data_IF_103119721365
#
_entry.id   IF_103119721365
#
_cell.length_a   1.000
_cell.length_b   1.000
_cell.length_c   1.000
_cell.angle_alpha   90.00
_cell.angle_beta   90.00
_cell.angle_gamma   90.00
#
_symmetry.space_group_name_H-M   'P 1'
#
loop_
_entity.id
_entity.type
_entity.pdbx_description
1 polymer ?
#
# COMPACT_ATOMS: atom_id res chain seq x y z
N UNK A 1 -28.39 35.68 15.76
CA UNK A 1 -27.54 34.61 14.72
C UNK A 1 -28.66 33.21 14.35
N UNK A 2 -28.88 32.95 14.03
CA UNK A 2 -29.87 32.14 13.30
C UNK A 2 -29.93 30.87 14.24
N UNK A 3 -30.97 30.19 14.59
CA UNK A 3 -30.58 29.16 15.11
C UNK A 3 -30.44 27.51 13.82
N UNK A 4 -31.04 27.68 12.91
CA UNK A 4 -30.88 26.83 11.73
C UNK A 4 -29.12 26.58 11.38
N UNK A 5 -28.91 27.96 11.18
CA UNK A 5 -27.14 28.21 10.97
C UNK A 5 -26.33 27.93 11.67
N UNK A 6 -26.56 27.87 12.77
CA UNK A 6 -25.63 27.46 13.92
C UNK A 6 -25.71 25.83 14.38
N UNK A 7 -26.74 24.81 14.08
CA UNK A 7 -27.01 23.66 13.97
C UNK A 7 -26.77 22.97 12.71
N UNK A 8 -26.08 23.72 11.25
CA UNK A 8 -25.99 22.96 9.95
C UNK A 8 -24.35 23.44 10.22
N UNK A 9 -23.88 24.52 11.11
CA UNK A 9 -22.53 24.64 11.23
C UNK A 9 -21.76 23.36 12.35
N UNK A 10 -22.58 23.13 13.14
CA UNK A 10 -21.84 21.77 14.38
C UNK A 10 -22.07 20.89 13.73
N UNK A 11 -22.88 20.25 12.49
CA UNK A 11 -23.29 19.60 11.80
C UNK A 11 -21.62 19.05 11.06
N UNK A 12 -21.36 20.29 10.10
CA UNK A 12 -20.41 20.56 9.20
C UNK A 12 -18.82 19.69 9.85
N UNK A 13 -18.53 20.72 11.23
CA UNK A 13 -17.36 20.22 11.99
C UNK A 13 -17.62 18.82 12.28
N UNK A 14 -18.59 18.47 12.97
CA UNK A 14 -18.90 16.84 13.25
C UNK A 14 -18.19 15.92 12.29
N UNK A 15 -18.37 16.18 10.81
CA UNK A 15 -18.08 15.98 9.68
C UNK A 15 -17.06 15.49 9.42
N UNK A 16 -16.40 17.10 9.66
CA UNK A 16 -15.28 17.03 8.97
C UNK A 16 -14.15 16.15 10.07
N UNK A 17 -14.82 16.03 11.85
CA UNK A 17 -13.91 15.65 12.61
C UNK A 17 -13.94 13.98 12.17
N UNK A 18 -15.01 13.42 12.09
CA UNK A 18 -15.32 11.93 11.40
C UNK A 18 -14.31 11.59 10.43
N UNK A 19 -14.27 12.57 9.26
CA UNK A 19 -13.56 12.28 7.95
C UNK A 19 -12.27 12.60 8.68
N UNK A 20 -11.68 13.06 8.87
CA UNK A 20 -10.37 13.13 9.60
C UNK A 20 -9.75 11.72 10.43
N UNK A 21 -11.30 11.29 11.14
CA UNK A 21 -10.21 9.99 12.10
C UNK A 21 -10.36 8.63 10.92
N UNK A 22 -11.46 8.74 10.12
CA UNK A 22 -12.14 8.02 8.91
C UNK A 22 -10.36 7.60 7.98
N UNK A 23 -9.84 8.99 7.87
CA UNK A 23 -8.92 9.01 6.65
C UNK A 23 -7.22 8.65 7.69
N UNK A 24 -7.80 8.61 9.46
CA UNK A 24 -6.17 8.63 9.77
C UNK A 24 -6.01 6.59 9.76
N UNK A 25 -7.57 6.13 9.91
CA UNK A 25 -7.64 4.64 10.18
C UNK A 25 -7.25 3.96 8.97
N UNK A 26 -7.62 4.81 8.01
CA UNK A 26 -7.50 4.57 6.17
C UNK A 26 -6.18 4.54 6.32
N UNK A 27 -5.37 5.33 6.18
CA UNK A 27 -3.95 5.65 6.20
C UNK A 27 -3.37 4.79 6.95
N UNK A 28 -3.52 4.14 8.07
CA UNK A 28 -2.61 3.09 8.49
C UNK A 28 -3.32 1.51 8.28
N UNK A 29 -4.33 1.48 7.73
CA UNK A 29 -4.71 0.25 7.13
C UNK A 29 -3.66 0.39 5.84
N UNK A 30 -4.04 1.65 5.13
CA UNK A 30 -2.76 1.66 3.59
C UNK A 30 -1.25 0.81 3.85
N UNK A 31 -0.69 1.26 4.90
CA UNK A 31 0.69 1.42 5.31
C UNK A 31 1.16 0.27 6.02
N UNK A 32 0.07 -0.05 7.31
CA UNK A 32 0.97 -1.01 8.72
C UNK A 32 1.05 -2.56 8.00
N UNK A 33 -0.08 -3.02 7.52
CA UNK A 33 -0.18 -4.07 7.05
C UNK A 33 1.39 -4.67 5.81
N UNK A 34 1.36 -4.02 5.10
CA UNK A 34 2.78 -3.88 3.87
C UNK A 34 3.97 -3.91 4.92
N UNK A 35 3.92 -3.01 5.78
CA UNK A 35 5.32 -2.86 6.46
C UNK A 35 5.62 -4.11 7.26
N UNK A 36 4.50 -4.49 8.25
CA UNK A 36 4.85 -5.81 8.76
C UNK A 36 5.38 -6.97 7.79
N UNK A 37 4.59 -7.23 6.48
CA UNK A 37 5.24 -7.90 5.66
C UNK A 37 6.44 -8.00 5.38
N UNK A 38 6.65 -6.76 5.01
CA UNK A 38 8.31 -6.24 4.69
C UNK A 38 9.00 -6.56 5.68
N UNK A 39 8.66 -5.92 6.59
CA UNK A 39 9.96 -6.35 8.07
C UNK A 39 10.27 -7.65 8.76
N UNK A 40 9.07 -8.02 8.49
CA UNK A 40 8.73 -9.70 9.04
C UNK A 40 10.03 -10.30 7.82
N UNK A 41 9.87 -10.31 6.79
CA UNK A 41 10.78 -11.18 5.97
C UNK A 41 12.36 -10.51 6.21
N UNK A 42 12.31 -9.33 6.40
CA UNK A 42 13.98 -9.01 7.30
C UNK A 42 14.05 -9.86 7.93
N UNK A 43 13.54 -9.51 9.29
CA UNK A 43 13.17 -10.43 10.18
C UNK A 43 13.64 -11.97 10.14
N UNK A 44 12.94 -12.32 9.56
CA UNK A 44 13.23 -14.07 8.99
C UNK A 44 13.99 -14.52 8.37
N UNK A 45 15.34 -13.35 8.18
CA UNK A 45 16.36 -13.37 7.18
C UNK A 45 17.35 -12.53 7.99
N UNK A 46 17.38 -12.43 9.14
CA UNK A 46 18.53 -11.87 9.82
C UNK A 46 19.78 -12.17 9.56
N UNK A 47 20.64 -13.62 9.29
CA UNK A 47 21.31 -14.22 9.44
C UNK A 47 21.86 -13.58 7.63
N UNK A 48 21.57 -12.87 6.97
CA UNK A 48 21.61 -12.74 5.37
C UNK A 48 21.59 -11.09 5.40
N UNK A 49 20.95 -10.32 6.10
CA UNK A 49 20.81 -8.64 5.66
C UNK A 49 21.88 -8.18 6.92
N UNK A 50 21.94 -7.00 6.63
CA UNK A 50 22.50 -5.80 7.64
C UNK A 50 21.64 -5.87 8.89
N UNK A 51 21.58 -5.86 10.33
CA UNK A 51 20.62 -5.99 10.94
C UNK A 51 20.56 -4.36 11.67
N UNK A 52 21.53 -3.56 11.53
CA UNK A 52 21.61 -2.19 12.00
C UNK A 52 20.67 -1.38 11.27
N UNK A 53 20.66 -2.13 9.70
CA UNK A 53 19.83 -1.12 8.69
C UNK A 53 18.26 -1.46 8.68
N UNK A 54 18.33 -2.95 9.45
CA UNK A 54 16.99 -3.42 9.51
C UNK A 54 16.16 -2.49 10.46
N UNK A 55 16.63 -2.69 11.90
CA UNK A 55 16.71 -2.06 13.44
C UNK A 55 16.08 -1.25 12.93
N UNK A 56 16.71 -0.22 12.42
CA UNK A 56 16.88 1.42 12.00
C UNK A 56 15.74 1.86 11.50
N UNK A 57 15.77 0.93 9.91
CA UNK A 57 14.23 0.91 9.19
C UNK A 57 12.87 0.95 10.06
N UNK A 58 12.53 -0.41 11.01
CA UNK A 58 11.62 -0.61 11.64
C UNK A 58 11.51 0.37 12.71
N UNK A 59 12.40 0.93 13.44
CA UNK A 59 12.10 2.02 14.51
C UNK A 59 11.76 2.79 14.08
N UNK A 60 12.47 3.89 12.81
CA UNK A 60 12.11 5.10 12.21
C UNK A 60 10.44 4.79 11.57
N UNK A 61 10.35 3.83 11.10
CA UNK A 61 8.71 3.21 10.71
C UNK A 61 8.12 3.39 11.85
N UNK A 62 8.49 2.67 13.21
CA UNK A 62 7.07 2.63 13.72
C UNK A 62 7.15 4.51 14.63
N UNK A 63 8.30 5.05 14.82
CA UNK A 63 8.49 6.53 15.33
C UNK A 63 7.48 7.01 14.85
N UNK A 64 7.72 7.14 13.29
CA UNK A 64 7.01 8.27 12.25
C UNK A 64 5.70 7.67 12.13
N UNK A 65 5.19 7.00 12.05
CA UNK A 65 3.64 5.86 12.12
C UNK A 65 3.04 6.66 13.32
N UNK A 66 3.51 6.54 14.48
CA UNK A 66 2.80 7.47 15.70
C UNK A 66 3.18 8.96 15.60
N UNK A 67 4.01 9.72 15.31
CA UNK A 67 4.05 11.05 14.68
C UNK A 67 3.01 10.94 13.90
N UNK A 68 3.07 10.34 12.66
CA UNK A 68 2.18 10.46 11.51
C UNK A 68 0.45 10.60 12.15
N UNK A 69 -0.04 9.75 12.69
CA UNK A 69 -1.32 9.65 13.20
C UNK A 69 -1.32 11.18 14.42
N UNK A 70 -0.38 11.56 15.16
CA UNK A 70 -0.40 12.81 16.03
C UNK A 70 -0.47 13.88 15.16
N UNK A 71 0.38 13.99 14.16
CA UNK A 71 0.70 15.16 13.23
C UNK A 71 -1.02 15.60 12.17
N UNK A 72 -1.78 14.44 11.93
CA UNK A 72 -2.85 14.35 11.33
C UNK A 72 -3.52 14.76 12.07
N UNK A 73 -4.29 14.42 13.39
CA UNK A 73 -5.07 14.56 14.43
C UNK A 73 -5.49 16.03 14.93
N UNK A 74 -4.05 16.71 14.72
CA UNK A 74 -3.44 17.99 15.28
C UNK A 74 -3.69 19.02 14.10
N UNK A 75 -4.05 18.48 12.64
CA UNK A 75 -3.74 19.20 11.62
C UNK A 75 -2.20 20.00 10.99
N UNK A 76 -1.10 19.13 11.85
CA UNK A 76 0.01 19.76 11.62
C UNK A 76 0.83 19.80 10.39
N UNK A 77 0.87 20.14 9.43
CA UNK A 77 1.31 20.60 7.65
C UNK A 77 2.54 21.50 8.15
N UNK A 78 3.90 21.06 7.56
CA UNK A 78 3.90 19.99 6.72
C UNK A 78 4.22 18.85 7.25
N UNK A 79 4.60 18.44 8.36
CA UNK A 79 4.57 17.30 9.11
C UNK A 79 4.30 15.85 8.90
N UNK A 80 2.85 15.88 8.79
CA UNK A 80 1.97 14.73 8.29
C UNK A 80 2.65 14.07 7.21
N UNK A 81 2.52 14.73 5.94
CA UNK A 81 3.14 14.93 4.97
C UNK A 81 4.92 14.27 5.18
N UNK A 82 5.65 14.63 5.42
CA UNK A 82 7.33 13.97 5.75
C UNK A 82 7.14 12.80 6.44
N UNK A 83 6.32 12.66 7.57
CA UNK A 83 6.36 11.46 8.04
C UNK A 83 5.84 10.42 7.37
N UNK A 84 5.04 10.51 6.77
CA UNK A 84 4.24 9.88 5.62
C UNK A 84 5.39 9.57 4.70
N UNK A 85 6.49 10.02 4.02
CA UNK A 85 7.44 10.09 2.87
C UNK A 85 8.52 9.30 3.28
N UNK A 86 8.94 9.86 4.63
CA UNK A 86 10.32 9.24 5.58
C UNK A 86 9.25 7.52 5.84
N UNK A 87 8.54 7.40 5.80
CA UNK A 87 7.79 6.08 6.70
C UNK A 87 7.68 5.34 5.40
N UNK A 88 7.62 5.43 4.28
CA UNK A 88 7.83 4.59 2.99
C UNK A 88 9.43 4.61 2.74
N UNK A 89 10.01 5.67 2.86
CA UNK A 89 11.42 5.55 2.56
C UNK A 89 12.03 4.40 3.45
N UNK A 90 11.32 3.90 4.36
CA UNK A 90 11.84 2.97 5.92
C UNK A 90 11.38 2.07 5.48
N UNK A 91 10.52 1.53 4.70
CA UNK A 91 9.67 0.36 3.90
C UNK A 91 10.92 -0.19 2.97
N UNK A 92 10.93 1.00 2.17
CA UNK A 92 11.54 0.71 1.09
C UNK A 92 13.22 0.23 1.32
N UNK A 93 13.91 1.07 2.03
CA UNK A 93 14.93 0.62 2.87
C UNK A 93 15.15 -1.14 3.68
N UNK A 94 14.24 -1.78 4.59
CA UNK A 94 13.93 -2.88 5.17
C UNK A 94 13.65 -3.77 3.65
N UNK A 95 12.65 -3.43 2.62
CA UNK A 95 12.94 -3.88 1.49
C UNK A 95 14.50 -4.21 0.36
N UNK A 96 14.64 -3.46 0.26
CA UNK A 96 16.05 -3.15 -0.70
C UNK A 96 17.02 -4.07 0.19
N UNK A 97 17.48 -4.34 2.19
CA UNK A 97 18.15 -4.67 2.70
C UNK A 97 17.81 -6.25 2.57
N UNK A 98 16.55 -6.59 2.16
CA UNK A 98 16.01 -7.99 1.96
C UNK A 98 16.53 -8.45 0.67
N UNK A 99 16.11 -7.78 -0.34
CA UNK A 99 16.78 -8.07 -1.97
C UNK A 99 18.08 -8.04 -1.82
N UNK A 100 18.86 -7.02 -1.26
CA UNK A 100 20.25 -7.33 -1.68
C UNK A 100 20.66 -8.78 -0.61
N UNK A 101 20.47 -9.12 1.00
CA UNK A 101 20.34 -9.82 1.67
C UNK A 101 20.64 -11.20 0.75
N UNK A 102 19.56 -11.46 0.08
CA UNK A 102 18.98 -12.41 -0.78
C UNK A 102 20.24 -12.26 -1.94
N UNK A 103 20.39 -11.57 -2.89
CA UNK A 103 20.97 -11.67 -3.81
C UNK A 103 22.88 -11.37 -4.04
N UNK A 104 23.39 -10.73 -2.88
CA UNK A 104 24.73 -10.18 -2.80
C UNK A 104 25.30 -10.90 -2.15
N UNK A 105 24.65 -11.89 -1.07
CA UNK A 105 25.69 -12.50 0.52
C UNK A 105 25.37 -13.81 0.31
N UNK A 106 26.82 -14.37 -0.60
CA UNK A 106 26.64 -15.21 -0.23
C UNK A 106 27.33 -15.92 0.80
N UNK A 107 26.38 -16.80 1.92
CA UNK A 107 26.88 -17.35 3.34
C UNK A 107 28.69 -18.16 2.85
N UNK A 108 29.32 -17.50 4.14
CA UNK A 108 30.61 -18.22 4.50
C UNK A 108 30.36 -19.76 4.70
N UNK A 109 29.72 -20.60 4.22
CA UNK A 109 29.35 -22.13 4.78
C UNK A 109 29.11 -22.42 3.62
N UNK A 110 29.34 -23.94 3.42
CA UNK A 110 28.99 -24.21 1.51
C UNK A 110 27.44 -24.74 1.75
N UNK A 111 26.42 -23.97 1.53
CA UNK A 111 25.34 -24.63 1.26
C UNK A 111 24.77 -23.53 1.23
N UNK A 112 23.87 -23.11 -0.29
CA UNK A 112 22.58 -22.28 -0.15
C UNK A 112 22.99 -20.52 -0.05
N UNK A 113 23.31 -20.54 -1.29
CA UNK A 113 22.35 -19.00 -1.95
C UNK A 113 20.82 -19.46 -1.65
N UNK A 114 20.14 -17.79 -1.32
CA UNK A 114 18.54 -18.32 -1.22
C UNK A 114 17.68 -19.01 -2.08
N UNK A 115 16.79 -19.85 -1.53
CA UNK A 115 15.80 -20.97 -2.34
C UNK A 115 15.86 -19.73 -3.68
N UNK A 116 15.41 -20.39 -4.42
CA UNK A 116 14.66 -19.67 -5.83
C UNK A 116 13.23 -19.30 -5.09
N UNK A 117 12.88 -20.01 -4.30
CA UNK A 117 11.27 -19.77 -3.87
C UNK A 117 11.67 -18.32 -2.84
N UNK A 118 12.28 -18.41 -2.12
CA UNK A 118 12.53 -16.83 -1.08
C UNK A 118 13.13 -15.68 -2.32
N UNK A 119 14.01 -15.93 -3.21
CA UNK A 119 14.28 -15.05 -4.25
C UNK A 119 13.27 -14.52 -4.92
N UNK A 120 12.35 -14.94 -5.36
CA UNK A 120 11.34 -14.77 -5.88
C UNK A 120 10.11 -14.49 -5.24
N UNK A 121 10.00 -14.51 -4.26
CA UNK A 121 9.30 -14.46 -2.85
C UNK A 121 9.49 -12.63 -2.61
N UNK A 122 10.97 -12.28 -2.35
CA UNK A 122 11.41 -10.83 -2.22
C UNK A 122 11.30 -9.72 -3.03
N UNK A 123 11.67 -10.79 -3.93
CA UNK A 123 11.28 -9.70 -5.80
C UNK A 123 10.35 -9.47 -6.06
N UNK A 124 9.11 -10.46 -5.86
CA UNK A 124 7.94 -10.09 -6.56
C UNK A 124 7.11 -9.10 -5.66
N UNK A 125 7.32 -9.59 -3.87
CA UNK A 125 6.66 -8.55 -3.09
C UNK A 125 7.32 -7.44 -3.01
N UNK A 126 8.55 -6.68 -3.40
CA UNK A 126 9.19 -5.57 -3.90
C UNK A 126 8.54 -4.92 -5.05
N UNK A 127 8.46 -5.53 -6.19
CA UNK A 127 7.48 -4.81 -7.52
C UNK A 127 5.66 -4.57 -6.74
N UNK A 128 5.53 -5.52 -5.90
CA UNK A 128 4.13 -4.92 -5.62
C UNK A 128 3.96 -4.06 -4.77
N UNK A 129 5.06 -4.11 -3.81
CA UNK A 129 5.26 -2.61 -3.25
C UNK A 129 5.36 -1.38 -3.89
N UNK A 130 6.19 -1.39 -4.73
CA UNK A 130 6.85 -0.34 -5.55
C UNK A 130 5.19 0.46 -6.07
N UNK A 131 4.93 -0.51 -6.82
CA UNK A 131 3.12 -0.45 -7.71
C UNK A 131 2.06 -0.40 -6.54
N UNK A 132 2.19 -0.60 -5.35
CA UNK A 132 1.38 -0.15 -4.29
C UNK A 132 1.71 1.53 -3.73
N UNK A 133 3.03 1.80 -4.16
CA UNK A 133 3.62 2.96 -3.83
C UNK A 133 3.16 4.23 -5.07
N UNK A 134 3.02 3.78 -6.15
CA UNK A 134 2.74 4.30 -7.40
C UNK A 134 1.18 4.31 -7.55
N UNK A 135 0.55 4.05 -7.35
CA UNK A 135 -1.03 3.93 -6.86
C UNK A 135 -1.18 4.85 -6.12
N UNK A 136 -1.17 5.07 -5.19
CA UNK A 136 -0.94 6.07 -4.01
C UNK A 136 -0.55 7.09 -3.97
N UNK A 137 0.58 7.30 -4.51
CA UNK A 137 1.08 8.75 -5.28
C UNK A 137 -0.16 9.50 -6.29
N UNK A 138 -0.42 8.39 -7.51
CA UNK A 138 -1.46 9.23 -8.12
C UNK A 138 -2.74 9.56 -7.31
N UNK A 139 -3.11 8.66 -6.50
CA UNK A 139 -4.55 8.63 -5.77
C UNK A 139 -4.41 9.97 -5.16
N UNK A 140 -3.57 10.19 -4.58
CA UNK A 140 -3.01 11.70 -3.96
C UNK A 140 -3.22 13.08 -4.48
N UNK A 141 -2.60 12.55 -6.09
CA UNK A 141 -2.43 14.03 -6.83
C UNK A 141 -4.35 14.03 -7.60
N UNK A 142 -5.25 13.08 -7.56
CA UNK A 142 -6.66 12.86 -8.16
C UNK A 142 -7.44 13.26 -6.40
N UNK A 143 -6.96 12.96 -5.62
CA UNK A 143 -7.35 13.86 -4.75
C UNK A 143 -7.66 14.87 -4.52
N UNK A 144 -6.29 15.95 -4.71
CA UNK A 144 -5.97 16.78 -4.99
C UNK A 144 -7.16 18.05 -5.51
N UNK A 145 -7.00 17.26 -7.12
CA UNK A 145 -8.10 17.79 -8.06
C UNK A 145 -9.66 17.54 -8.09
N UNK A 146 -9.86 16.35 -7.35
CA UNK A 146 -11.46 16.87 -7.27
C UNK A 146 -11.75 17.39 -5.67
N UNK A 147 -10.61 18.34 -4.98
CA UNK A 147 -10.56 19.16 -3.71
C UNK A 147 -11.45 18.31 -2.35
N UNK A 148 -10.50 16.91 -2.71
CA UNK A 148 -11.25 15.65 -1.29
C UNK A 148 -10.15 16.30 -0.20
N UNK A 149 -8.92 16.33 -0.71
CA UNK A 149 -7.94 16.62 0.72
C UNK A 149 -8.56 17.53 1.98
N UNK A 150 -7.80 17.24 2.98
CA UNK A 150 -8.13 18.38 4.20
C UNK A 150 -7.58 19.96 3.82
N UNK A 151 -8.30 20.99 4.52
CA UNK A 151 -8.50 22.14 4.43
C UNK A 151 -7.34 22.70 4.76
N UNK A 152 -6.31 22.06 5.17
CA UNK A 152 -4.96 22.22 6.41
C UNK A 152 -3.77 21.79 5.07
N UNK A 153 -4.51 21.17 3.80
CA UNK A 153 -3.14 21.16 2.83
C UNK A 153 -3.52 22.38 1.49
N UNK A 154 -4.49 23.06 1.92
CA UNK A 154 -4.38 24.16 0.63
C UNK A 154 -3.31 25.29 0.39
N UNK A 155 -2.24 25.18 1.33
CA UNK A 155 -0.90 25.47 1.33
C UNK A 155 0.13 24.90 0.23
N UNK A 156 -0.11 23.61 0.08
CA UNK A 156 0.72 22.83 -0.46
C UNK A 156 1.38 23.38 -1.89
N UNK A 157 1.89 23.15 -2.60
CA UNK A 157 2.46 23.23 -4.18
C UNK A 157 1.63 22.65 -4.68
N UNK A 158 1.35 21.60 -4.50
CA UNK A 158 0.35 20.50 -5.43
C UNK A 158 -1.29 21.06 -4.91
N UNK A 159 -1.46 21.96 -4.03
CA UNK A 159 -2.93 22.51 -4.14
C UNK A 159 -2.98 23.98 -4.67
N UNK A 160 -1.97 24.57 -5.25
CA UNK A 160 -1.60 25.71 -6.05
C UNK A 160 -2.74 25.43 -7.18
N UNK A 161 -3.53 26.10 -7.77
CA UNK A 161 -4.12 26.06 -8.89
C UNK A 161 -5.24 25.41 -8.84
N UNK A 162 -5.57 24.47 -7.57
CA UNK A 162 -6.42 23.43 -7.71
C UNK A 162 -7.83 24.09 -7.28
N UNK A 163 -8.95 23.27 -7.22
CA UNK A 163 -10.24 23.33 -6.04
C UNK A 163 -10.00 23.47 -4.86
N UNK A 164 -10.36 24.16 -3.85
CA UNK A 164 -10.74 24.03 -2.61
C UNK A 164 -10.82 23.07 -2.35
N UNK A 165 -9.81 22.74 -1.05
CA UNK A 165 -9.77 21.75 -0.02
C UNK A 165 -10.48 21.16 0.59
N UNK A 166 -11.69 20.59 0.92
CA UNK A 166 -12.72 20.73 1.85
C UNK A 166 -13.42 19.09 2.28
N UNK A 167 -12.10 18.31 2.10
CA UNK A 167 -12.51 16.75 2.46
C UNK A 167 -13.43 16.32 1.40
N UNK A 168 -14.08 17.24 0.35
CA UNK A 168 -15.00 17.32 -0.79
C UNK A 168 -16.46 17.24 0.10
N UNK A 169 -16.77 18.36 1.24
CA UNK A 169 -18.08 18.47 1.70
C UNK A 169 -18.23 19.66 0.61
N UNK A 170 -18.05 20.61 0.63
CA UNK A 170 -18.17 21.60 0.27
C UNK A 170 -17.73 21.31 -1.48
N UNK A 171 -19.14 21.69 -2.17
CA UNK A 171 -18.73 21.74 -4.09
C UNK A 171 -20.18 22.04 -4.77
N UNK A 172 -19.92 22.38 -6.14
CA UNK A 172 -21.06 22.54 -6.99
C UNK A 172 -21.38 21.30 -7.36
N UNK A 173 -22.19 20.68 -6.80
CA UNK A 173 -22.56 19.76 -7.52
C UNK A 173 -23.19 19.05 -8.58
N UNK A 174 -23.36 20.54 -9.38
CA UNK A 174 -23.99 20.32 -10.99
C UNK A 174 -22.52 21.17 -11.93
N UNK A 175 -21.28 20.93 -11.70
CA UNK A 175 -20.16 21.09 -12.35
C UNK A 175 -20.01 19.65 -12.71
N UNK A 176 -20.06 19.43 -14.06
CA UNK A 176 -19.42 18.40 -14.41
C UNK A 176 -18.27 18.28 -14.39
N UNK A 177 -17.30 18.97 -14.36
CA UNK A 177 -15.72 18.91 -14.53
C UNK A 177 -15.01 17.99 -12.54
N UNK A 178 -15.91 18.63 -11.77
CA UNK A 178 -15.80 18.63 -10.19
C UNK A 178 -16.43 17.04 -10.49
N UNK A 179 -17.68 16.51 -10.93
CA UNK A 179 -18.42 15.36 -10.84
C UNK A 179 -16.93 14.39 -11.08
N UNK A 180 -16.33 14.47 -13.17
CA UNK A 180 -15.76 13.91 -13.47
C UNK A 180 -14.25 13.68 -12.63
N UNK A 181 -13.94 14.79 -12.02
CA UNK A 181 -12.47 14.47 -10.90
C UNK A 181 -12.81 13.38 -10.14
N UNK A 182 -14.40 13.47 -9.10
CA UNK A 182 -14.61 12.67 -8.12
C UNK A 182 -14.80 11.43 -8.60
N UNK A 183 -15.09 11.29 -9.90
CA UNK A 183 -15.27 9.36 -10.24
C UNK A 183 -14.10 8.89 -10.59
N UNK A 184 -12.89 9.97 -11.44
CA UNK A 184 -11.77 9.59 -11.65
C UNK A 184 -11.21 9.41 -9.65
N UNK A 185 -11.11 10.14 -8.95
CA UNK A 185 -10.48 9.84 -7.81
C UNK A 185 -10.84 8.73 -7.02
N UNK A 186 -12.51 8.46 -7.07
CA UNK A 186 -13.23 7.10 -6.41
C UNK A 186 -12.59 5.92 -6.86
N UNK A 187 -12.24 6.07 -8.31
CA UNK A 187 -11.55 4.69 -9.20
C UNK A 187 -10.43 4.38 -8.37
N UNK A 188 -9.38 5.50 -8.72
CA UNK A 188 -8.32 5.11 -7.89
C UNK A 188 -8.08 4.89 -6.26
N UNK A 189 -9.11 5.10 -5.30
CA UNK A 189 -9.47 4.64 -3.97
C UNK A 189 -9.91 3.06 -4.30
N UNK A 190 -10.70 2.69 -5.32
CA UNK A 190 -11.02 1.50 -5.59
C UNK A 190 -10.24 0.53 -5.74
N UNK A 191 -9.30 0.97 -6.71
CA UNK A 191 -7.61 0.11 -6.80
C UNK A 191 -6.87 0.08 -5.81
N UNK A 192 -6.94 1.32 -4.74
CA UNK A 192 -5.98 0.59 -3.53
C UNK A 192 -6.59 0.24 -2.87
N UNK A 193 -8.01 0.03 -2.50
CA UNK A 193 -8.40 -0.92 -1.49
C UNK A 193 -8.77 -2.24 -1.86
N UNK A 194 -8.50 -2.37 -3.61
CA UNK A 194 -8.60 -3.77 -3.62
C UNK A 194 -6.91 -4.31 -4.15
N UNK A 195 -5.99 -3.60 -4.09
CA UNK A 195 -4.75 -3.66 -3.52
C UNK A 195 -4.45 -4.33 -2.38
N UNK A 196 -5.02 -3.52 -1.00
CA UNK A 196 -5.00 -4.14 0.41
C UNK A 196 -6.36 -5.00 0.84
N UNK A 197 -7.20 -5.38 -0.46
CA UNK A 197 -7.96 -6.64 -0.21
C UNK A 197 -7.14 -8.15 -0.19
N UNK A 198 -6.33 -8.13 -1.42
CA UNK A 198 -5.81 -8.99 -1.77
C UNK A 198 -3.91 -8.91 -1.71
N UNK A 199 -3.71 -8.36 -1.36
CA UNK A 199 -2.11 -8.28 -1.62
C UNK A 199 -1.17 -8.56 -0.44
N UNK A 200 -1.59 -8.03 0.89
CA UNK A 200 -0.91 -8.40 2.09
C UNK A 200 -0.79 -10.04 2.76
N UNK A 201 -2.67 -10.28 2.05
CA UNK A 201 -3.01 -11.84 2.15
C UNK A 201 -2.19 -12.60 1.71
N UNK A 202 -2.64 -12.28 0.08
CA UNK A 202 -1.39 -13.54 -0.63
C UNK A 202 -0.04 -13.29 -0.48
N UNK A 203 0.60 -12.23 0.14
CA UNK A 203 2.17 -12.39 0.37
C UNK A 203 2.28 -13.02 1.42
N UNK A 204 1.17 -13.40 2.70
CA UNK A 204 1.83 -14.18 3.58
C UNK A 204 1.13 -15.18 3.29
N UNK A 205 0.24 -15.97 2.80
CA UNK A 205 0.31 -17.14 1.68
C UNK A 205 1.56 -17.61 0.90
N UNK A 206 1.62 -16.89 0.50
CA UNK A 206 3.19 -16.80 -0.02
C UNK A 206 4.22 -17.08 0.65
N UNK A 207 4.26 -16.42 1.57
CA UNK A 207 5.59 -16.17 2.80
C UNK A 207 5.20 -17.91 3.16
N UNK A 208 4.43 -18.53 3.45
CA UNK A 208 3.95 -19.60 4.36
C UNK A 208 4.40 -21.13 3.43
N UNK A 209 4.36 -20.60 1.89
CA UNK A 209 4.47 -21.41 0.91
C UNK A 209 6.18 -21.70 0.37
N UNK A 210 7.12 -20.63 1.28
CA UNK A 210 8.84 -20.88 1.14
C UNK A 210 8.83 -21.61 1.98
N UNK A 211 8.18 -21.39 3.58
CA UNK A 211 8.96 -22.62 4.10
C UNK A 211 7.93 -23.98 4.11
N UNK A 212 7.11 -24.41 3.04
CA UNK A 212 6.21 -25.76 3.15
C UNK A 212 6.96 -27.04 1.89
N UNK A 213 8.22 -26.21 1.54
CA UNK A 213 9.00 -27.52 1.10
C UNK A 213 8.21 -28.09 -0.42
N UNK A 214 6.94 -27.44 -0.81
CA UNK A 214 6.13 -27.96 -1.81
C UNK A 214 7.27 -28.04 -3.37
N UNK A 215 6.76 -27.98 -4.56
CA UNK A 215 7.15 -27.93 -5.61
C UNK A 215 7.80 -26.31 -6.08
N UNK A 216 8.82 -26.24 -6.22
CA UNK A 216 9.69 -24.98 -6.26
C UNK A 216 9.12 -24.11 -7.45
N UNK A 217 9.21 -25.22 -8.67
CA UNK A 217 8.51 -24.35 -9.72
C UNK A 217 7.56 -23.70 -10.17
N UNK A 218 6.34 -24.69 -9.69
CA UNK A 218 4.98 -24.24 -9.35
C UNK A 218 5.03 -22.32 -8.44
N UNK A 219 5.69 -22.71 -7.43
CA UNK A 219 5.99 -21.74 -6.59
C UNK A 219 6.34 -20.31 -7.56
N UNK A 220 7.17 -20.61 -7.85
CA UNK A 220 7.80 -19.34 -8.71
C UNK A 220 7.01 -18.94 -9.87
N UNK A 221 6.11 -19.97 -10.79
CA UNK A 221 5.49 -19.93 -11.53
C UNK A 221 4.29 -19.28 -11.19
N UNK A 222 3.35 -19.31 -9.91
CA UNK A 222 2.10 -18.78 -9.43
C UNK A 222 2.84 -17.34 -8.78
N UNK A 223 3.45 -17.72 -7.93
CA UNK A 223 4.21 -15.75 -7.67
C UNK A 223 4.86 -14.55 -9.11
N UNK A 224 5.34 -15.21 -9.84
CA UNK A 224 5.50 -14.53 -11.18
C UNK A 224 4.31 -14.04 -11.93
N UNK A 225 3.14 -15.17 -12.37
CA UNK A 225 1.88 -14.48 -12.65
C UNK A 225 1.49 -13.99 -11.55
N UNK A 226 0.97 -13.91 -10.46
CA UNK A 226 0.71 -13.05 -9.54
C UNK A 226 0.56 -11.71 -9.68
N UNK A 227 2.01 -11.27 -9.91
CA UNK A 227 2.51 -10.19 -9.85
C UNK A 227 2.33 -9.44 -10.72
N UNK A 228 2.40 -10.14 -12.16
CA UNK A 228 2.20 -9.88 -13.44
C UNK A 228 0.65 -8.98 -13.82
N UNK A 229 -0.05 -10.22 -13.09
CA UNK A 229 -2.21 -9.85 -13.25
C UNK A 229 -1.78 -8.63 -12.14
N UNK A 230 -1.67 -8.90 -10.95
CA UNK A 230 -2.10 -7.54 -10.27
C UNK A 230 -1.26 -6.30 -10.96
N UNK A 231 0.06 -6.13 -11.44
CA UNK A 231 0.03 -4.60 -12.23
C UNK A 231 -0.67 -4.33 -12.77
N UNK A 232 -0.97 -5.76 -13.86
CA UNK A 232 -1.85 -5.28 -15.12
C UNK A 232 -3.32 -4.57 -14.62
N UNK A 233 -4.27 -5.41 -13.44
CA UNK A 233 -5.43 -5.01 -12.79
C UNK A 233 -5.04 -3.38 -12.70
N UNK A 234 -4.04 -3.27 -11.95
CA UNK A 234 -4.60 -1.22 -12.01
C UNK A 234 -4.34 -0.40 -13.15
N UNK A 235 -3.45 -1.34 -14.11
CA UNK A 235 -3.11 -0.75 -15.74
C UNK A 235 -4.74 -0.65 -15.92
N UNK A 236 -5.30 -1.61 -16.28
CA UNK A 236 -7.43 -2.67 -16.93
C UNK A 236 -7.66 -1.11 -15.33
N UNK A 237 -7.88 -1.51 -14.72
CA UNK A 237 -8.73 -0.41 -14.04
C UNK A 237 -8.58 0.66 -14.00
N UNK A 238 -7.84 1.19 -14.21
CA UNK A 238 -7.17 2.82 -14.40
C UNK A 238 -7.96 3.29 -15.71
N UNK A 239 -7.80 2.51 -17.12
CA UNK A 239 -7.99 2.68 -17.99
C UNK A 239 -9.37 2.56 -18.48
N UNK A 240 -10.22 1.81 -17.55
CA UNK A 240 -11.51 1.23 -17.79
C UNK A 240 -11.73 0.12 -18.62
N UNK A 241 -11.02 -1.11 -18.88
CA UNK A 241 -10.46 -2.23 -19.88
C UNK A 241 -11.36 -2.98 -19.12
N UNK A 242 -12.81 -3.28 -19.72
CA UNK A 242 -13.27 -4.92 -19.64
C UNK A 242 -13.39 -5.55 -20.85
N UNK A 243 -13.34 -6.95 -20.75
CA UNK A 243 -13.45 -7.79 -19.36
C UNK A 243 -12.15 -8.04 -18.69
N UNK A 244 -10.98 -7.32 -18.89
CA UNK A 244 -9.79 -7.78 -18.52
C UNK A 244 -9.30 -7.38 -17.40
N UNK A 245 -9.95 -6.40 -16.44
CA UNK A 245 -9.70 -6.00 -15.30
C UNK A 245 -10.74 -7.36 -14.24
N UNK A 246 -11.82 -7.75 -14.34
CA UNK A 246 -12.70 -9.00 -13.95
C UNK A 246 -11.64 -10.31 -14.27
N UNK A 247 -11.09 -10.59 -16.01
CA UNK A 247 -10.29 -12.06 -15.59
C UNK A 247 -8.65 -11.81 -14.79
N UNK A 248 -8.21 -10.22 -14.41
CA UNK A 248 -6.83 -10.56 -14.14
C UNK A 248 -7.13 -10.75 -12.12
N UNK A 249 -8.01 -9.94 -11.74
CA UNK A 249 -8.59 -10.59 -10.43
C UNK A 249 -8.82 -11.79 -10.31
N UNK A 250 -9.38 -12.57 -11.35
CA UNK A 250 -9.64 -14.19 -11.11
C UNK A 250 -8.89 -15.42 -11.04
N UNK A 251 -7.75 -14.80 -12.30
CA UNK A 251 -6.36 -15.31 -12.30
C UNK A 251 -5.43 -15.27 -10.97
N UNK A 252 -5.64 -13.83 -10.55
CA UNK A 252 -5.15 -13.26 -9.13
C UNK A 252 -5.41 -14.59 -8.00
N UNK A 253 -6.29 -14.85 -7.73
CA UNK A 253 -6.90 -15.52 -6.70
C UNK A 253 -6.56 -16.55 -7.73
N UNK A 254 -6.94 -17.49 -8.34
CA UNK A 254 -6.39 -18.68 -8.92
C UNK A 254 -4.86 -19.28 -8.21
N UNK A 255 -3.80 -18.17 -8.61
CA UNK A 255 -2.65 -18.31 -8.11
C UNK A 255 -2.34 -18.82 -6.51
N UNK A 256 -3.12 -17.64 -5.98
CA UNK A 256 -3.05 -17.72 -4.34
C UNK A 256 -3.34 -18.94 -3.96
N UNK A 257 -4.74 -19.76 -4.67
CA UNK A 257 -5.08 -20.69 -4.02
C UNK A 257 -4.28 -21.85 -4.55
N UNK A 258 -4.00 -21.96 -5.60
CA UNK A 258 -2.68 -23.13 -6.49
C UNK A 258 -1.77 -23.07 -5.49
N UNK A 259 -0.86 -21.83 -5.08
CA UNK A 259 0.12 -21.97 -4.46
C UNK A 259 -0.07 -22.43 -3.13
N UNK A 260 -1.35 -22.23 -2.00
CA UNK A 260 -1.60 -22.70 -0.88
C UNK A 260 -1.92 -23.92 -1.20
N UNK A 261 -2.32 -24.72 -2.14
CA UNK A 261 -2.38 -26.63 -2.19
C UNK A 261 -1.28 -26.62 -2.30
N UNK A 262 -0.06 -26.08 -3.14
CA UNK A 262 1.47 -26.77 -3.18
C UNK A 262 1.69 -27.21 -2.11
N UNK A 263 1.36 -25.42 -0.97
CA UNK A 263 2.19 -25.96 0.08
C UNK A 263 1.78 -26.53 1.31
N UNK A 264 0.35 -26.91 1.33
CA UNK A 264 -0.10 -28.01 2.05
C UNK A 264 0.34 -29.19 1.62
N UNK A 265 0.63 -29.59 0.39
CA UNK A 265 1.20 -31.01 0.13
C UNK A 265 2.95 -30.82 -0.01
N UNK A 266 3.45 -29.53 0.19
CA UNK A 266 4.81 -29.65 0.28
C UNK A 266 4.74 -30.16 2.24
N UNK A 267 3.80 -29.80 2.95
CA UNK A 267 4.03 -29.50 4.07
C UNK A 267 3.94 -31.36 4.81
N UNK A 268 3.25 -32.39 4.29
CA UNK A 268 2.39 -33.31 4.47
C UNK A 268 3.12 -34.18 3.72
N UNK A 269 4.11 -34.14 2.82
CA UNK A 269 4.40 -35.26 1.80
C UNK A 269 6.22 -35.10 2.41
#
# INVERSE_FOLDING_TARGET
>A
MDPAAEKDEKILKAREVEHRWRRIVQNDLESIPLALVVFGIGVALEDRINPTVQIGAMATYTVLRCFHTIAYAKKLQPHRAWCWRIGVVAIVAGAVNAVVGVSIYPKQQPTMTGSTELKTYIVCSFILYLKFVIATGIQATKTFDAGCRPPEDKNLALAQGRREQNYGLLGDDNDPELLKAREIEHRWKRIIQNDLESIPLALLLFLGGVFAGGNKELFVICMAIYTFVRCFHTYAYANMVQPHRAWCWRIGVLMIVVNGVNSIVGVFN
#
